data_IF_109759297095
#
_entry.id   IF_109759297095
#
_cell.length_a   1.000
_cell.length_b   1.000
_cell.length_c   1.000
_cell.angle_alpha   90.00
_cell.angle_beta   90.00
_cell.angle_gamma   90.00
#
_symmetry.space_group_name_H-M   'P 1'
#
loop_
_entity.id
_entity.type
_entity.pdbx_description
1 polymer ?
#
# COMPACT_ATOMS: atom_id res chain seq x y z
N UNK A 1 -13.83 -11.61 50.88
CA UNK A 1 -14.50 -11.95 49.50
C UNK A 1 -13.40 -11.99 48.39
N UNK A 2 -12.96 -12.80 48.20
CA UNK A 2 -11.29 -12.79 46.82
C UNK A 2 -12.38 -12.52 45.43
N UNK A 3 -11.92 -11.24 45.29
CA UNK A 3 -12.31 -11.27 43.48
C UNK A 3 -11.15 -10.93 42.55
N UNK A 4 -11.37 -12.14 41.77
CA UNK A 4 -10.41 -11.92 40.87
C UNK A 4 -10.34 -10.93 39.48
N UNK A 5 -9.01 -10.60 39.64
CA UNK A 5 -9.00 -9.48 38.54
C UNK A 5 -9.18 -10.25 37.11
N UNK A 6 -9.75 -9.72 36.19
CA UNK A 6 -9.09 -10.39 34.63
C UNK A 6 -7.68 -9.51 34.17
N UNK A 7 -6.87 -9.89 33.66
CA UNK A 7 -6.15 -9.76 33.02
C UNK A 7 -6.71 -9.33 31.06
N UNK A 8 -7.21 -7.71 31.19
CA UNK A 8 -7.09 -7.96 29.68
C UNK A 8 -5.76 -7.48 28.86
N UNK A 9 -5.48 -8.36 28.30
CA UNK A 9 -4.66 -9.03 27.09
C UNK A 9 -5.10 -7.81 25.93
N UNK A 10 -4.91 -6.36 26.04
CA UNK A 10 -5.26 -5.60 24.93
C UNK A 10 -3.89 -5.88 23.74
N UNK A 11 -4.36 -6.56 22.87
CA UNK A 11 -3.52 -6.67 21.41
C UNK A 11 -2.82 -5.11 20.71
N UNK A 12 -2.12 -4.82 20.73
CA UNK A 12 -1.64 -3.75 19.55
C UNK A 12 -2.08 -4.22 18.36
N UNK A 13 -3.60 -3.81 17.63
CA UNK A 13 -3.64 -3.80 15.96
C UNK A 13 -2.45 -2.96 14.95
N UNK A 14 -1.43 -4.28 15.30
CA UNK A 14 -0.64 -3.74 13.81
C UNK A 14 -1.56 -3.21 12.93
N UNK A 15 -1.73 -2.14 12.16
CA UNK A 15 -2.00 -1.74 10.70
C UNK A 15 -1.33 -2.58 9.56
N UNK A 16 -1.35 -3.43 9.38
CA UNK A 16 -0.43 -4.42 8.46
C UNK A 16 -1.91 -3.71 7.25
N UNK A 17 -1.13 -2.95 6.39
CA UNK A 17 -1.82 -2.80 5.52
C UNK A 17 -1.12 -4.21 4.47
N UNK A 18 -2.65 -4.76 4.12
CA UNK A 18 -2.37 -5.99 2.92
C UNK A 18 -1.19 -5.61 1.60
N UNK A 19 -0.63 -6.42 0.82
CA UNK A 19 -0.11 -6.31 -0.23
C UNK A 19 0.01 -7.68 -0.98
N UNK A 20 -0.61 -7.42 -1.93
CA UNK A 20 -0.54 -8.69 -3.02
C UNK A 20 -0.80 -7.36 -5.00
N UNK A 21 -0.66 -8.89 -5.58
CA UNK A 21 -1.06 -8.38 -7.57
C UNK A 21 -0.69 -9.39 -8.23
N UNK A 22 -1.12 -9.12 -9.05
CA UNK A 22 -1.18 -10.28 -10.10
C UNK A 22 -0.11 -10.73 -10.74
N UNK A 23 0.57 -11.87 -10.91
CA UNK A 23 1.95 -12.22 -11.63
C UNK A 23 1.96 -13.19 -12.42
N UNK A 24 1.02 -14.20 -12.86
CA UNK A 24 0.80 -14.98 -13.87
C UNK A 24 -0.45 -15.09 -14.53
N UNK A 25 -1.02 -14.38 -16.02
CA UNK A 25 0.08 -13.67 -17.00
C UNK A 25 0.66 -12.80 -16.12
N UNK A 26 1.83 -11.81 -16.50
CA UNK A 26 2.03 -10.95 -16.23
C UNK A 26 1.25 -9.89 -16.49
N UNK A 27 1.07 -9.29 -15.10
CA UNK A 27 0.21 -8.15 -15.43
C UNK A 27 0.70 -6.86 -15.40
N UNK A 28 -0.04 -5.29 -15.69
CA UNK A 28 0.32 -4.53 -15.82
C UNK A 28 1.29 -3.89 -14.83
N UNK A 29 0.82 -3.94 -13.51
CA UNK A 29 1.60 -4.00 -12.57
C UNK A 29 2.77 -4.64 -12.45
N UNK A 30 3.24 -5.85 -12.73
CA UNK A 30 4.16 -6.81 -12.51
C UNK A 30 5.15 -6.03 -13.69
N UNK A 31 4.83 -5.36 -14.75
CA UNK A 31 5.34 -5.40 -16.20
C UNK A 31 6.26 -3.83 -15.59
N UNK A 32 5.10 -2.87 -14.93
CA UNK A 32 5.44 -1.70 -14.66
C UNK A 32 6.80 -1.79 -13.02
N UNK A 33 6.98 -2.59 -12.16
CA UNK A 33 7.73 -2.83 -11.59
C UNK A 33 9.18 -3.32 -12.25
N UNK A 34 9.02 -4.38 -12.79
CA UNK A 34 10.31 -4.69 -13.97
C UNK A 34 10.86 -3.79 -14.36
N UNK A 35 10.09 -2.57 -15.76
CA UNK A 35 10.36 -1.67 -16.12
C UNK A 35 10.76 -0.55 -15.26
N UNK A 36 11.20 -0.74 -13.45
CA UNK A 36 11.67 0.35 -12.63
C UNK A 36 10.67 1.52 -12.57
N UNK A 37 9.14 1.13 -12.52
CA UNK A 37 8.55 2.92 -12.33
C UNK A 37 7.75 2.52 -11.40
N UNK A 38 7.61 1.36 -10.96
CA UNK A 38 7.24 1.19 -9.86
C UNK A 38 7.67 0.30 -8.53
N UNK A 39 8.21 1.12 -7.55
CA UNK A 39 9.08 0.60 -6.32
C UNK A 39 8.10 -0.15 -5.63
N UNK A 40 6.88 -0.52 -5.47
CA UNK A 40 6.34 -1.23 -4.52
C UNK A 40 4.63 -1.64 -5.68
N UNK A 41 5.28 -2.75 -6.13
CA UNK A 41 4.02 -3.37 -7.03
C UNK A 41 3.10 -4.19 -6.26
N UNK A 42 2.78 -3.87 -4.66
CA UNK A 42 1.79 -4.78 -3.69
C UNK A 42 1.43 -4.19 -2.80
N UNK A 43 1.87 -2.43 -3.64
CA UNK A 43 0.95 -1.36 -2.48
C UNK A 43 -0.24 -0.81 -3.51
N UNK A 44 -0.59 -1.26 -4.80
CA UNK A 44 -1.76 -0.86 -5.42
C UNK A 44 -2.85 -1.13 -4.43
N UNK A 45 -3.39 -0.13 -3.71
CA UNK A 45 -4.68 -0.80 -3.07
C UNK A 45 -5.58 0.37 -3.24
N UNK A 46 -7.18 -0.44 -2.91
CA UNK A 46 -8.06 0.13 -2.91
C UNK A 46 -8.99 0.25 -1.66
N UNK A 47 -8.94 1.52 -0.56
CA UNK A 47 -9.16 2.26 0.49
C UNK A 47 -9.69 2.93 0.74
N UNK A 48 -10.29 3.77 1.46
CA UNK A 48 -11.11 2.50 2.47
C UNK A 48 -12.82 2.10 1.65
N UNK A 49 -12.46 0.82 1.98
CA UNK A 49 -13.54 0.28 1.21
C UNK A 49 -14.38 -0.99 1.97
N UNK A 50 -15.65 -1.43 2.15
CA UNK A 50 -15.95 -1.97 2.46
C UNK A 50 -16.07 -3.66 1.49
N UNK A 51 -14.64 -4.58 1.72
CA UNK A 51 -14.45 -5.29 1.10
C UNK A 51 -14.90 -6.82 1.11
N UNK A 52 -15.85 -7.42 2.89
CA UNK A 52 -16.87 -8.26 3.20
C UNK A 52 -17.89 -8.03 4.11
N UNK A 53 -18.69 -8.99 3.72
CA UNK A 53 -18.79 -9.66 3.41
C UNK A 53 -19.54 -9.62 1.65
N UNK A 54 -19.92 -8.82 1.71
CA UNK A 54 -20.28 -8.44 -0.30
C UNK A 54 -19.13 -7.99 -0.81
N UNK A 55 -18.39 -9.04 -1.57
CA UNK A 55 -17.54 -8.83 -2.73
C UNK A 55 -17.28 -7.88 -3.56
N UNK A 56 -18.76 -7.48 -3.95
CA UNK A 56 -18.54 -6.71 -5.00
C UNK A 56 -19.59 -5.21 -4.89
N UNK A 57 -20.01 -5.30 -3.80
CA UNK A 57 -20.45 -4.21 -3.27
C UNK A 57 -20.02 -2.63 -3.38
N UNK A 58 -18.48 -2.90 -3.02
CA UNK A 58 -17.86 -1.08 -3.02
C UNK A 58 -17.17 -0.90 -4.25
N UNK A 59 -17.58 0.40 -4.89
CA UNK A 59 -17.60 0.81 -5.77
C UNK A 59 -15.49 1.18 -5.92
N UNK A 60 -15.24 0.93 -7.42
CA UNK A 60 -14.02 0.41 -7.45
C UNK A 60 -13.18 1.93 -7.65
N UNK A 61 -14.31 3.31 -8.00
CA UNK A 61 -13.25 4.69 -7.77
C UNK A 61 -11.82 4.52 -8.88
N UNK A 62 -11.06 5.56 -8.23
CA UNK A 62 -9.80 5.82 -9.16
C UNK A 62 -8.90 4.21 -9.78
N UNK A 63 -9.24 3.24 -8.86
CA UNK A 63 -8.49 2.07 -8.77
C UNK A 63 -8.76 1.04 -9.79
N UNK A 64 -10.31 1.77 -10.33
CA UNK A 64 -10.54 0.39 -11.83
C UNK A 64 -10.44 -1.48 -11.90
N UNK A 65 -10.58 -1.58 -12.99
CA UNK A 65 -10.21 -3.21 -13.06
C UNK A 65 -8.85 -3.52 -13.14
N UNK A 66 -7.67 -2.32 -13.30
CA UNK A 66 -6.59 -2.51 -13.37
C UNK A 66 -5.30 -1.98 -11.96
N UNK A 67 -6.14 -1.33 -11.32
CA UNK A 67 -5.45 -1.00 -9.67
C UNK A 67 -4.96 0.65 -10.37
N UNK A 68 -5.05 1.51 -9.13
CA UNK A 68 -4.17 2.60 -9.35
C UNK A 68 -2.96 2.38 -7.73
N UNK A 69 -1.43 2.96 -8.25
CA UNK A 69 -0.91 2.47 -7.29
C UNK A 69 -0.37 4.51 -6.87
N UNK A 70 -0.71 4.67 -5.57
CA UNK A 70 -1.00 5.74 -4.93
C UNK A 70 0.69 5.98 -4.68
N UNK A 71 2.08 5.37 -4.46
CA UNK A 71 2.92 5.07 -4.10
C UNK A 71 4.27 5.75 -5.07
N UNK A 72 4.02 5.34 -6.22
CA UNK A 72 4.15 6.11 -7.50
C UNK A 72 3.37 6.93 -7.97
N UNK A 73 2.02 6.97 -8.07
CA UNK A 73 0.92 7.85 -8.58
C UNK A 73 0.31 7.07 -10.37
N UNK A 74 0.79 5.41 -10.27
CA UNK A 74 0.95 5.02 -11.62
C UNK A 74 -0.37 4.45 -11.40
N UNK A 75 -1.67 5.03 -12.49
CA UNK A 75 -2.55 4.80 -13.12
C UNK A 75 -2.65 3.20 -14.14
N UNK A 76 -2.53 1.83 -13.91
CA UNK A 76 -2.36 0.86 -14.60
C UNK A 76 -3.50 1.03 -15.86
N UNK A 77 -4.89 1.59 -15.67
CA UNK A 77 -5.88 1.53 -16.57
C UNK A 77 -5.58 2.13 -18.10
N UNK A 78 -4.42 2.64 -17.81
CA UNK A 78 -3.83 3.64 -19.44
C UNK A 78 -2.83 2.91 -19.40
N UNK A 79 -2.62 1.99 -21.04
CA UNK A 79 -1.09 2.20 -21.23
C UNK A 79 -0.34 3.13 -21.66
N UNK A 80 1.25 2.64 -21.48
CA UNK A 80 2.01 3.41 -21.32
C UNK A 80 3.04 2.91 -21.95
N UNK A 81 4.08 3.41 -22.57
CA UNK A 81 5.39 2.33 -23.17
C UNK A 81 6.15 1.08 -22.65
N UNK A 82 5.42 1.09 -21.02
CA UNK A 82 5.68 0.21 -20.10
C UNK A 82 5.17 -1.22 -19.89
N UNK A 83 4.10 -0.73 -20.51
CA UNK A 83 2.48 -1.92 -20.09
C UNK A 83 1.41 -1.38 -21.55
N UNK A 84 0.90 -2.51 -21.75
CA UNK A 84 -0.72 -2.09 -21.90
C UNK A 84 -0.74 -1.95 -23.66
N UNK A 85 0.55 -2.31 -24.10
CA UNK A 85 0.32 -1.77 -25.83
C UNK A 85 0.36 -3.07 -26.57
N UNK A 86 0.74 -4.34 -26.00
CA UNK A 86 0.36 -5.58 -26.80
C UNK A 86 -0.12 -6.38 -25.48
N UNK A 87 -0.37 -7.61 -25.92
CA UNK A 87 -0.87 -9.01 -25.48
C UNK A 87 0.25 -9.76 -24.57
N UNK A 88 0.74 -9.81 -23.45
CA UNK A 88 1.85 -10.56 -22.78
C UNK A 88 2.13 -11.62 -23.26
N UNK A 89 0.24 -12.61 -23.60
CA UNK A 89 0.29 -14.23 -23.64
C UNK A 89 -0.93 -14.35 -24.39
N UNK A 90 -1.16 -14.68 -25.48
CA UNK A 90 -2.27 -15.13 -26.16
C UNK A 90 -2.51 -17.25 -25.98
N UNK A 91 -3.64 -16.99 -25.60
CA UNK A 91 -4.31 -18.47 -25.74
C UNK A 91 -5.61 -18.69 -26.17
N UNK A 92 -6.09 -20.11 -26.42
CA UNK A 92 -7.25 -20.42 -27.05
C UNK A 92 -8.12 -20.30 -26.40
N UNK A 93 -9.50 -19.83 -27.00
CA UNK A 93 -10.83 -20.44 -26.50
C UNK A 93 -10.79 -21.48 -26.04
N UNK A 94 -11.89 -21.48 -24.53
CA UNK A 94 -12.28 -22.65 -23.48
C UNK A 94 -10.69 -22.91 -22.83
N UNK A 95 -9.55 -22.68 -23.18
CA UNK A 95 -8.41 -23.12 -22.38
C UNK A 95 -8.20 -23.37 -21.00
N UNK A 96 -7.90 -24.16 -20.25
CA UNK A 96 -7.47 -24.33 -18.93
C UNK A 96 -6.26 -23.84 -18.56
N UNK A 97 -6.14 -22.20 -17.77
CA UNK A 97 -5.22 -21.77 -17.74
C UNK A 97 -4.42 -21.62 -16.38
N UNK A 98 -3.48 -21.47 -15.86
CA UNK A 98 -2.67 -21.02 -15.37
C UNK A 98 -2.63 -20.19 -14.72
N UNK A 99 -3.16 -19.50 -13.24
CA UNK A 99 -3.11 -18.25 -13.00
C UNK A 99 -2.55 -18.09 -11.28
N UNK A 100 -1.73 -17.02 -11.22
CA UNK A 100 -1.11 -16.55 -10.22
C UNK A 100 -0.70 -15.55 -9.45
N UNK A 101 -1.22 -15.07 -8.43
CA UNK A 101 -0.63 -13.69 -8.09
C UNK A 101 0.35 -13.57 -6.73
N UNK A 102 0.68 -12.82 -6.62
CA UNK A 102 2.06 -12.46 -5.04
C UNK A 102 1.54 -11.89 -4.07
N UNK A 103 1.64 -12.42 -3.30
CA UNK A 103 0.96 -11.85 -1.37
C UNK A 103 2.76 -11.56 -0.90
N UNK A 104 2.57 -10.79 -0.60
CA UNK A 104 3.55 -10.10 0.66
C UNK A 104 3.86 -10.92 1.68
N UNK A 105 4.73 -11.45 2.21
CA UNK A 105 4.89 -11.96 3.57
C UNK A 105 4.47 -10.98 4.90
N UNK A 106 4.47 -9.71 4.85
CA UNK A 106 3.84 -9.11 5.99
C UNK A 106 2.51 -8.42 5.22
N UNK A 107 2.10 -8.97 4.62
CA UNK A 107 0.83 -8.29 3.91
C UNK A 107 0.03 -9.30 3.39
N UNK A 108 -0.12 -10.92 4.30
CA UNK A 108 -1.31 -11.89 4.06
C UNK A 108 -2.21 -11.31 5.08
N UNK A 109 -3.15 -11.31 4.00
CA UNK A 109 -4.44 -10.99 4.79
C UNK A 109 -5.74 -12.00 5.05
N UNK A 110 -5.79 -13.26 3.99
CA UNK A 110 -6.45 -13.86 3.61
C UNK A 110 -7.56 -13.25 3.13
N UNK A 111 -8.97 -13.58 2.94
CA UNK A 111 -10.16 -13.53 2.34
C UNK A 111 -10.27 -14.13 1.16
N UNK A 112 -10.75 -13.54 0.00
CA UNK A 112 -11.11 -14.23 -1.68
C UNK A 112 -11.14 -13.43 -2.49
N UNK A 113 -10.32 -13.90 -3.39
CA UNK A 113 -10.08 -13.60 -4.79
C UNK A 113 -10.51 -14.26 -5.78
N UNK A 114 -10.77 -13.30 -7.02
CA UNK A 114 -11.13 -13.64 -8.58
C UNK A 114 -10.64 -13.63 -9.45
N UNK A 115 -10.70 -14.15 -11.23
CA UNK A 115 -10.06 -13.26 -12.33
C UNK A 115 -11.47 -13.20 -13.03
N UNK A 116 -11.10 -12.28 -13.78
CA UNK A 116 -12.68 -11.53 -14.69
C UNK A 116 -12.11 -11.88 -15.83
N UNK A 117 -12.77 -11.52 -17.21
CA UNK A 117 -12.73 -11.05 -18.30
C UNK A 117 -14.15 -10.43 -18.92
N UNK A 118 -14.03 -9.09 -19.12
CA UNK A 118 -15.20 -8.37 -19.45
C UNK A 118 -15.13 -8.89 -21.22
N UNK A 119 -16.49 -9.25 -21.87
CA UNK A 119 -16.71 -9.99 -22.93
C UNK A 119 -16.91 -8.42 -24.08
N UNK A 120 -17.52 -7.28 -23.15
CA UNK A 120 -17.68 -6.09 -24.48
C UNK A 120 -16.14 -5.29 -24.64
N UNK A 121 -15.57 -5.55 -25.85
CA UNK A 121 -14.30 -5.20 -25.82
C UNK A 121 -14.44 -3.84 -26.21
N UNK A 122 -15.44 -3.03 -26.38
CA UNK A 122 -15.71 -1.67 -26.38
C UNK A 122 -15.59 -1.04 -25.14
N UNK A 123 -15.89 -1.58 -24.06
CA UNK A 123 -15.42 -1.22 -22.54
C UNK A 123 -14.09 -1.35 -22.63
N UNK A 124 -13.14 -2.32 -22.54
CA UNK A 124 -12.27 -2.69 -23.03
C UNK A 124 -11.12 -1.89 -23.37
N UNK A 125 -11.54 -1.77 -24.88
CA UNK A 125 -10.85 -0.55 -25.82
C UNK A 125 -10.12 0.27 -25.01
N UNK A 126 -11.33 1.30 -23.87
CA UNK A 126 -11.35 2.50 -23.99
C UNK A 126 -9.60 2.22 -22.59
N UNK A 127 -9.47 1.16 -22.40
CA UNK A 127 -7.96 0.56 -20.97
C UNK A 127 -6.83 0.35 -22.30
N UNK A 128 -7.28 0.38 -23.48
CA UNK A 128 -6.08 -0.06 -24.49
C UNK A 128 -5.43 1.39 -25.12
N UNK A 129 -5.82 2.28 -24.95
CA UNK A 129 -5.75 3.65 -25.82
C UNK A 129 -4.58 4.22 -24.61
N UNK A 130 -3.26 4.61 -25.48
CA UNK A 130 -2.37 5.10 -24.26
C UNK A 130 -2.62 6.78 -24.39
N UNK A 131 -3.65 7.23 -25.18
CA UNK A 131 -4.05 8.62 -25.63
C UNK A 131 -5.09 9.03 -24.52
N UNK A 132 -5.43 7.81 -24.24
CA UNK A 132 -7.46 8.28 -22.91
C UNK A 132 -6.85 7.47 -21.71
N UNK A 133 -7.11 8.54 -20.74
CA UNK A 133 -7.35 8.02 -19.73
C UNK A 133 -8.89 7.76 -19.14
N UNK A 134 -9.34 6.20 -18.72
CA UNK A 134 -10.63 6.00 -18.26
C UNK A 134 -11.38 6.97 -17.04
N UNK A 135 -12.16 7.49 -17.45
CA UNK A 135 -13.03 8.40 -15.89
C UNK A 135 -13.48 6.67 -15.04
N UNK A 136 -13.28 8.08 -13.64
CA UNK A 136 -14.36 6.90 -12.65
C UNK A 136 -15.25 5.87 -13.21
N UNK A 137 -16.25 6.49 -14.16
CA UNK A 137 -17.82 6.25 -14.32
C UNK A 137 -17.05 4.87 -15.36
N UNK A 138 -16.64 5.01 -15.98
CA UNK A 138 -15.97 4.08 -17.05
C UNK A 138 -15.30 2.98 -16.70
N UNK A 139 -14.32 3.32 -15.52
CA UNK A 139 -13.84 2.12 -14.55
C UNK A 139 -14.90 1.49 -14.12
N UNK A 140 -16.12 1.93 -13.09
CA UNK A 140 -17.09 1.28 -12.74
C UNK A 140 -17.44 0.52 -13.71
N UNK A 141 -18.43 1.03 -14.80
CA UNK A 141 -19.05 0.77 -15.89
C UNK A 141 -18.33 -0.90 -16.10
N UNK A 142 -16.71 -1.01 -16.44
CA UNK A 142 -15.71 -1.65 -17.02
C UNK A 142 -15.81 -2.65 -15.75
N UNK A 143 -15.67 -2.54 -14.50
CA UNK A 143 -15.54 -3.46 -13.46
C UNK A 143 -17.34 -4.05 -13.36
N UNK A 144 -18.15 -3.52 -13.70
CA UNK A 144 -19.64 -4.41 -13.63
C UNK A 144 -19.52 -5.32 -14.84
N UNK A 145 -18.97 -5.20 -15.98
CA UNK A 145 -18.75 -6.23 -16.91
C UNK A 145 -17.70 -7.05 -16.65
N UNK A 146 -16.46 -7.11 -15.42
CA UNK A 146 -15.69 -7.82 -15.14
C UNK A 146 -16.27 -9.01 -14.50
N UNK A 147 -17.36 -8.33 -13.30
CA UNK A 147 -18.27 -8.76 -12.66
C UNK A 147 -19.20 -10.07 -13.57
N UNK A 148 -19.43 -9.46 -14.69
CA UNK A 148 -20.47 -10.41 -15.54
C UNK A 148 -19.54 -11.49 -15.99
N UNK A 149 -18.35 -10.92 -16.00
CA UNK A 149 -17.41 -11.81 -16.44
C UNK A 149 -16.10 -12.68 -15.91
N UNK A 150 -16.60 -12.87 -14.61
CA UNK A 150 -15.76 -13.65 -13.61
C UNK A 150 -15.84 -14.86 -14.10
N UNK A 151 -14.87 -16.16 -13.69
CA UNK A 151 -14.30 -16.92 -14.16
C UNK A 151 -13.85 -17.85 -13.44
N UNK A 152 -15.29 -18.56 -13.11
CA UNK A 152 -15.58 -19.36 -11.68
C UNK A 152 -14.29 -19.92 -11.34
N UNK A 153 -14.13 -20.79 -10.23
CA UNK A 153 -13.12 -21.84 -9.60
C UNK A 153 -13.48 -23.39 -10.02
N UNK A 154 -15.00 -23.42 -10.08
CA UNK A 154 -15.50 -24.61 -10.51
C UNK A 154 -16.21 -24.53 -11.66
N UNK A 155 -15.34 -23.59 -12.87
CA UNK A 155 -15.17 -24.32 -14.55
C UNK A 155 -14.08 -25.43 -14.75
N UNK A 156 -13.30 -25.39 -13.76
CA UNK A 156 -11.63 -25.94 -14.22
C UNK A 156 -12.32 -27.51 -13.77
N UNK A 157 -12.28 -28.55 -14.39
CA UNK A 157 -12.32 -30.21 -13.51
C UNK A 157 -11.14 -30.47 -12.99
N UNK A 158 -12.10 -30.89 -11.11
CA UNK A 158 -10.88 -31.46 -10.73
C UNK A 158 -10.09 -30.68 -9.97
N UNK A 159 -10.96 -29.37 -10.14
CA UNK A 159 -10.30 -27.89 -9.09
C UNK A 159 -11.34 -28.33 -7.80
N UNK A 160 -10.61 -27.98 -6.58
CA UNK A 160 -11.19 -28.05 -5.49
C UNK A 160 -11.49 -26.14 -5.31
N UNK A 161 -12.92 -25.97 -5.18
CA UNK A 161 -13.46 -25.05 -4.78
C UNK A 161 -14.60 -25.24 -3.35
N UNK A 162 -13.35 -24.81 -1.96
CA UNK A 162 -14.34 -24.62 -1.23
C UNK A 162 -14.49 -23.16 -0.46
N UNK A 163 -15.48 -23.33 0.49
CA UNK A 163 -16.14 -21.81 1.25
C UNK A 163 -14.89 -21.22 1.83
N UNK A 164 -14.97 -20.02 2.11
CA UNK A 164 -14.04 -19.42 2.97
C UNK A 164 -14.30 -19.80 4.54
N UNK A 165 -13.48 -19.95 5.53
CA UNK A 165 -13.83 -20.28 6.83
C UNK A 165 -13.88 -18.77 7.51
N UNK A 166 -13.93 -17.72 7.21
CA UNK A 166 -14.05 -16.65 7.36
C UNK A 166 -15.35 -16.05 6.72
N UNK A 167 -16.27 -17.16 6.50
CA UNK A 167 -17.77 -16.75 6.13
C UNK A 167 -18.72 -17.79 6.30
N UNK A 168 -20.17 -17.54 6.77
CA UNK A 168 -20.86 -18.58 6.84
C UNK A 168 -22.24 -18.48 6.22
N UNK A 169 -22.99 -19.59 6.26
CA UNK A 169 -23.66 -19.82 5.30
C UNK A 169 -24.91 -19.14 5.45
N UNK A 170 -25.52 -18.40 3.73
CA UNK A 170 -26.47 -17.10 4.26
C UNK A 170 -25.69 -16.25 4.19
N UNK A 171 -24.33 -15.69 4.06
CA UNK A 171 -23.90 -14.65 3.80
C UNK A 171 -23.51 -14.01 2.56
N UNK A 172 -22.71 -13.26 1.74
CA UNK A 172 -22.70 -12.24 0.41
C UNK A 172 -21.55 -13.09 0.40
N UNK A 173 -20.75 -13.79 0.94
CA UNK A 173 -19.33 -14.28 0.33
C UNK A 173 -18.91 -15.69 1.04
N UNK A 174 -20.33 -16.07 0.64
CA UNK A 174 -20.70 -17.97 0.79
C UNK A 174 -20.81 -18.22 -0.17
N UNK A 175 -20.07 -18.10 -1.18
CA UNK A 175 -19.51 -18.85 -2.73
C UNK A 175 -18.23 -18.80 -2.86
N UNK A 176 -18.57 -19.84 -4.05
CA UNK A 176 -16.72 -21.09 -4.36
C UNK A 176 -16.65 -20.66 -6.09
N UNK A 177 -17.43 -19.95 -6.56
CA UNK A 177 -16.85 -19.36 -7.49
C UNK A 177 -15.85 -18.47 -7.87
N UNK A 178 -15.48 -17.75 -6.90
CA UNK A 178 -14.71 -17.28 -5.74
C UNK A 178 -13.51 -17.95 -5.58
N UNK A 179 -12.39 -17.99 -5.59
CA UNK A 179 -11.11 -18.61 -5.01
C UNK A 179 -11.35 -18.02 -3.50
N UNK A 180 -11.21 -19.11 -2.35
CA UNK A 180 -10.64 -18.50 -1.12
C UNK A 180 -9.17 -18.73 -0.52
N UNK A 181 -8.48 -18.10 -0.01
CA UNK A 181 -7.36 -18.43 0.87
C UNK A 181 -7.91 -19.25 2.15
N UNK A 182 -6.68 -19.88 2.42
CA UNK A 182 -7.13 -20.61 3.71
C UNK A 182 -7.89 -19.73 4.99
N UNK A 183 -8.30 -20.19 6.06
CA UNK A 183 -8.60 -19.66 7.14
C UNK A 183 -7.48 -19.12 8.07
N UNK A 184 -7.87 -17.57 8.06
CA UNK A 184 -6.91 -17.06 9.17
C UNK A 184 -6.38 -17.65 10.17
N UNK A 185 -6.79 -17.87 11.24
CA UNK A 185 -6.80 -18.70 12.70
C UNK A 185 -6.03 -20.13 12.22
N UNK A 186 -5.88 -20.62 10.48
CA UNK A 186 -5.63 -22.09 10.95
C UNK A 186 -4.51 -22.66 11.11
N UNK A 187 -4.20 -23.54 11.83
CA UNK A 187 -2.90 -24.14 12.64
C UNK A 187 -2.14 -24.33 11.45
N UNK A 188 -2.37 -25.09 10.58
CA UNK A 188 -1.45 -25.84 9.23
C UNK A 188 -1.89 -24.43 8.06
N UNK A 189 -1.31 -23.94 7.07
CA UNK A 189 -0.93 -23.41 6.31
C UNK A 189 -1.89 -22.58 6.57
N UNK A 190 -1.83 -21.46 6.99
CA UNK A 190 -2.86 -20.42 7.25
C UNK A 190 -3.05 -19.32 6.33
N UNK A 191 -4.17 -18.53 6.09
CA UNK A 191 -4.24 -17.66 5.12
C UNK A 191 -3.71 -17.50 3.61
N UNK A 192 -3.82 -16.60 2.54
CA UNK A 192 -3.40 -16.73 1.19
C UNK A 192 -1.61 -17.31 0.68
N UNK A 193 -0.70 -17.48 1.69
CA UNK A 193 0.52 -18.16 1.40
C UNK A 193 -0.04 -19.80 1.66
N UNK A 194 -0.63 -20.13 2.47
CA UNK A 194 -0.79 -21.46 2.70
C UNK A 194 -1.69 -22.29 1.82
N UNK A 195 -1.90 -21.83 0.62
CA UNK A 195 -2.42 -22.31 -0.33
C UNK A 195 -1.93 -22.77 -0.94
N UNK A 196 -0.62 -22.07 -2.15
CA UNK A 196 0.15 -23.19 -2.55
C UNK A 196 1.23 -23.50 -1.49
N UNK A 197 1.56 -22.75 -0.26
CA UNK A 197 2.61 -23.00 0.88
C UNK A 197 4.37 -23.39 0.15
N UNK A 198 4.66 -22.09 -0.65
CA UNK A 198 5.74 -21.95 -1.39
C UNK A 198 6.54 -21.17 -0.90
N UNK A 199 8.07 -21.68 -0.96
CA UNK A 199 8.77 -20.59 -0.66
C UNK A 199 9.05 -19.18 -0.73
N UNK A 200 9.49 -18.29 0.16
CA UNK A 200 9.66 -17.32 0.59
C UNK A 200 10.54 -16.58 -0.64
N UNK A 201 10.09 -15.19 -1.30
CA UNK A 201 11.48 -14.53 -2.12
C UNK A 201 10.68 -16.33 -3.72
N UNK A 202 9.39 -17.07 -3.66
CA UNK A 202 8.73 -17.40 -4.70
C UNK A 202 8.47 -16.58 -6.09
N UNK A 203 7.75 -15.31 -5.94
CA UNK A 203 7.60 -14.09 -6.60
C UNK A 203 8.04 -12.76 -5.88
N UNK A 204 8.11 -12.21 -6.60
CA UNK A 204 8.42 -10.63 -5.94
C UNK A 204 7.53 -9.89 -5.33
N UNK A 205 7.58 -9.21 -4.18
CA UNK A 205 7.41 -7.99 -3.64
C UNK A 205 8.43 -7.17 -2.75
N UNK A 206 8.11 -6.12 -2.76
CA UNK A 206 9.20 -5.04 -2.33
C UNK A 206 9.30 -4.83 -0.79
N UNK A 207 8.82 -5.10 0.14
CA UNK A 207 8.39 -4.78 1.38
C UNK A 207 9.40 -6.09 2.23
N UNK A 208 8.37 -7.37 1.97
CA UNK A 208 8.79 -8.66 3.09
C UNK A 208 9.28 -9.98 2.17
N UNK A 209 9.12 -9.58 0.86
CA UNK A 209 9.16 -11.34 -0.04
C UNK A 209 7.85 -11.90 -0.25
N UNK A 210 8.17 -12.13 -1.23
CA UNK A 210 6.45 -12.76 -1.92
C UNK A 210 6.22 -14.17 -1.79
N UNK A 211 5.34 -14.37 -2.02
CA UNK A 211 4.46 -15.59 -2.00
C UNK A 211 3.84 -15.84 -3.33
N UNK A 212 3.94 -17.61 -3.95
CA UNK A 212 3.14 -17.46 -5.26
C UNK A 212 1.25 -18.00 -4.36
N UNK A 213 0.67 -17.46 -4.67
CA UNK A 213 -1.01 -18.35 -4.44
C UNK A 213 -1.48 -18.37 -6.21
N UNK A 214 -1.39 -19.64 -6.20
CA UNK A 214 -1.29 -20.47 -7.87
C UNK A 214 -2.68 -21.01 -8.01
N UNK A 215 -3.75 -20.80 -9.28
CA UNK A 215 -4.99 -21.43 -9.69
C UNK A 215 -5.01 -21.95 -11.12
N UNK A 216 -6.54 -22.52 -11.42
CA UNK A 216 -6.59 -22.75 -12.63
C UNK A 216 -7.65 -21.83 -12.97
N UNK A 217 -7.72 -21.39 -13.91
CA UNK A 217 -9.67 -20.49 -14.61
C UNK A 217 -9.49 -21.19 -15.88
N UNK A 218 -10.82 -21.64 -16.44
CA UNK A 218 -11.41 -21.87 -17.60
C UNK A 218 -11.35 -20.64 -18.11
N UNK A 219 -10.50 -19.99 -19.41
CA UNK A 219 -11.06 -19.39 -20.09
C UNK A 219 -12.53 -18.98 -21.05
N UNK A 220 -12.92 -17.75 -21.14
CA UNK A 220 -14.02 -18.24 -21.99
C UNK A 220 -14.30 -18.67 -23.05
N UNK A 221 -15.25 -19.08 -23.80
CA UNK A 221 -15.41 -19.36 -25.73
C UNK A 221 -15.76 -17.74 -26.29
N UNK A 222 -14.66 -16.76 -25.67
CA UNK A 222 -14.23 -15.86 -26.44
C UNK A 222 -13.23 -15.46 -27.10
N UNK A 223 -13.28 -14.58 -28.13
CA UNK A 223 -12.00 -14.27 -29.02
C UNK A 223 -11.91 -12.63 -29.03
N UNK A 224 -10.19 -12.24 -28.61
CA UNK A 224 -10.06 -10.55 -29.09
C UNK A 224 -8.26 -10.82 -28.88
N UNK A 225 -7.59 -10.40 -30.26
CA UNK A 225 -6.75 -10.09 -30.04
C UNK A 225 -5.74 -9.47 -29.33
N UNK A 226 -6.57 -8.45 -28.39
CA UNK A 226 -5.93 -7.45 -27.11
C UNK A 226 -7.70 -7.15 -26.16
N UNK A 227 -7.40 -8.37 -24.85
CA UNK A 227 -8.45 -8.09 -23.99
C UNK A 227 -7.56 -7.87 -22.54
N UNK A 228 -8.24 -7.96 -21.48
CA UNK A 228 -8.11 -8.16 -20.42
C UNK A 228 -8.60 -9.14 -19.61
N UNK A 229 -7.66 -9.64 -18.73
CA UNK A 229 -7.67 -10.43 -17.41
C UNK A 229 -7.56 -10.00 -16.14
N UNK A 230 -8.43 -9.26 -15.67
CA UNK A 230 -8.65 -8.24 -13.98
C UNK A 230 -8.40 -9.41 -13.07
N UNK A 231 -7.78 -9.45 -12.06
CA UNK A 231 -7.32 -9.75 -10.87
C UNK A 231 -8.01 -8.99 -9.98
N UNK A 232 -9.12 -9.85 -8.84
CA UNK A 232 -9.44 -8.69 -8.17
C UNK A 232 -9.41 -9.51 -6.52
N UNK A 233 -8.59 -8.79 -5.43
CA UNK A 233 -8.67 -9.65 -4.22
C UNK A 233 -9.16 -8.95 -3.06
N UNK A 234 -9.93 -9.29 -2.64
CA UNK A 234 -11.30 -8.80 -0.69
C UNK A 234 -10.08 -9.60 0.03
N UNK A 235 -9.96 -8.36 0.88
CA UNK A 235 -8.75 -8.22 2.28
C UNK A 235 -10.76 -9.18 2.79
N UNK A 236 -10.62 -10.15 4.06
CA UNK A 236 -11.25 -10.13 5.43
C UNK A 236 -10.60 -9.61 6.16
N UNK A 237 -9.31 -9.49 6.36
CA UNK A 237 -8.90 -8.71 8.02
C UNK A 237 -9.27 -7.31 7.99
N UNK A 238 -9.41 -7.09 6.89
CA UNK A 238 -9.65 -5.46 6.37
C UNK A 238 -10.14 -4.80 5.24
N UNK A 239 -10.66 -3.42 5.31
CA UNK A 239 -11.21 -3.43 4.38
C UNK A 239 -10.52 -2.33 3.44
N UNK A 240 -10.14 -3.85 2.29
CA UNK A 240 -9.19 -3.09 1.23
C UNK A 240 -9.34 -4.29 0.33
N UNK A 241 -9.09 -3.69 -1.06
CA UNK A 241 -9.31 -4.21 -2.26
C UNK A 241 -7.37 -4.01 -2.92
N UNK A 242 -7.17 -5.47 -3.71
CA UNK A 242 -6.36 -5.16 -4.48
C UNK A 242 -6.57 -5.57 -6.33
N UNK A 243 -6.10 -4.56 -6.73
CA UNK A 243 -6.53 -4.94 -8.58
C UNK A 243 -5.46 -4.75 -9.30
N UNK A 244 -5.15 -6.07 -10.41
CA UNK A 244 -4.67 -6.07 -10.86
C UNK A 244 -5.26 -5.94 -12.53
N UNK A 245 -4.69 -5.65 -13.70
CA UNK A 245 -4.94 -6.67 -14.97
C UNK A 245 -3.95 -6.97 -16.11
N UNK A 246 -3.97 -8.33 -16.29
CA UNK A 246 -2.78 -8.25 -17.70
C UNK A 246 -3.70 -8.15 -19.22
N UNK A 247 -2.73 -7.93 -20.04
CA UNK A 247 -3.23 -8.02 -21.60
C UNK A 247 -2.79 -9.42 -22.28
N UNK A 248 -3.89 -9.58 -22.66
CA UNK A 248 -3.96 -11.37 -23.22
C UNK A 248 -4.50 -10.81 -24.45
N UNK A 249 -4.04 -12.43 -25.54
CA UNK A 249 -5.03 -12.38 -26.52
C UNK A 249 -6.09 -13.86 -26.40
N UNK A 250 -7.00 -14.27 -26.91
CA UNK A 250 -7.44 -15.15 -26.80
C UNK A 250 -7.85 -15.69 -28.25
N UNK A 251 -7.79 -16.82 -28.77
CA UNK A 251 -7.71 -16.89 -30.31
C UNK A 251 -7.71 -17.96 -30.70
N UNK A 252 -8.31 -18.39 -31.94
CA UNK A 252 -8.34 -19.72 -32.80
C UNK A 252 -7.16 -20.50 -33.40
N UNK A 253 -6.73 -21.51 -32.94
CA UNK A 253 -5.30 -22.04 -32.71
C UNK A 253 -5.09 -21.96 -34.38
N UNK A 254 -5.39 -20.96 -35.44
CA UNK A 254 -4.80 -20.78 -37.22
C UNK A 254 -4.43 -19.71 -37.34
N UNK A 255 -4.39 -18.31 -36.57
CA UNK A 255 -3.46 -17.48 -36.61
C UNK A 255 -2.22 -17.23 -36.52
N UNK A 256 -1.04 -18.44 -36.25
CA UNK A 256 0.17 -18.06 -36.22
C UNK A 256 0.72 -17.00 -37.30
N UNK A 257 1.39 -15.82 -37.24
CA UNK A 257 1.98 -15.36 -38.37
C UNK A 257 3.76 -15.91 -38.49
N UNK A 258 4.09 -16.41 -39.45
CA UNK A 258 5.53 -17.26 -39.15
C UNK A 258 6.72 -15.97 -39.22
N UNK A 259 7.18 -15.83 -37.99
CA UNK A 259 8.16 -14.85 -38.17
C UNK A 259 9.57 -15.14 -38.33
N UNK A 260 9.96 -15.35 -39.68
CA UNK A 260 11.47 -15.79 -40.11
C UNK A 260 12.62 -15.22 -39.11
N UNK A 261 13.29 -15.33 -38.30
CA UNK A 261 14.34 -14.74 -38.07
C UNK A 261 15.70 -15.11 -38.50
N UNK A 262 15.95 -13.60 -38.88
CA UNK A 262 17.19 -13.41 -39.94
C UNK A 262 18.32 -13.14 -38.69
N UNK A 263 19.58 -13.59 -38.13
CA UNK A 263 20.38 -13.78 -37.47
C UNK A 263 20.96 -12.35 -38.11
N UNK A 264 21.93 -11.44 -37.07
CA UNK A 264 22.96 -10.82 -37.42
C UNK A 264 23.72 -10.25 -35.98
N UNK A 265 24.84 -11.07 -35.92
CA UNK A 265 25.88 -11.14 -34.59
C UNK A 265 26.37 -9.24 -34.76
N UNK A 266 26.41 -9.18 -33.81
CA UNK A 266 27.14 -7.29 -33.27
C UNK A 266 27.53 -7.39 -32.08
N UNK A 267 28.72 -8.08 -31.76
CA UNK A 267 30.05 -7.39 -30.58
C UNK A 267 29.67 -6.66 -29.21
N UNK A 268 29.89 -7.08 -28.14
CA UNK A 268 29.85 -6.55 -26.64
C UNK A 268 31.36 -6.39 -26.34
N UNK A 269 31.51 -4.64 -25.94
CA UNK A 269 32.31 -4.29 -25.49
C UNK A 269 31.93 -3.40 -24.24
N UNK A 270 32.44 -3.33 -22.91
CA UNK A 270 31.41 -2.61 -21.74
C UNK A 270 32.09 -1.51 -21.67
N UNK A 271 31.15 -0.20 -21.77
CA UNK A 271 31.73 1.19 -21.28
C UNK A 271 30.61 1.73 -20.48
N UNK A 272 30.38 1.76 -19.21
CA UNK A 272 30.11 2.85 -18.45
C UNK A 272 29.17 3.58 -17.92
N UNK A 273 28.55 3.48 -16.21
CA UNK A 273 27.51 4.21 -15.95
C UNK A 273 27.31 5.74 -16.38
N UNK A 274 26.31 6.18 -16.35
CA UNK A 274 25.79 7.80 -16.43
C UNK A 274 24.76 7.90 -15.33
N UNK A 275 25.16 8.88 -14.02
CA UNK A 275 24.17 9.67 -13.44
C UNK A 275 23.14 10.51 -13.59
N UNK A 276 22.56 10.64 -13.61
CA UNK A 276 21.43 11.80 -14.01
C UNK A 276 21.24 12.72 -13.38
N UNK A 277 21.73 13.53 -13.25
CA UNK A 277 21.69 14.78 -12.12
C UNK A 277 20.47 15.97 -13.04
N UNK A 278 19.54 16.00 -12.96
CA UNK A 278 18.46 17.71 -13.17
C UNK A 278 18.84 18.56 -12.45
N UNK A 279 19.38 20.12 -12.95
CA UNK A 279 20.02 21.14 -12.59
C UNK A 279 18.58 22.11 -12.59
N UNK A 280 18.19 22.76 -11.78
CA UNK A 280 17.44 24.17 -11.93
C UNK A 280 18.01 24.86 -10.67
N UNK A 281 17.52 26.16 -10.79
CA UNK A 281 18.60 27.16 -10.64
C UNK A 281 18.90 27.86 -9.49
N UNK A 282 19.93 28.48 -9.13
CA UNK A 282 20.74 28.95 -8.12
C UNK A 282 19.85 30.23 -7.49
N UNK A 283 19.07 29.81 -6.21
CA UNK A 283 18.37 30.56 -5.38
C UNK A 283 18.80 29.72 -3.83
N UNK A 284 19.47 30.06 -2.82
CA UNK A 284 19.90 28.78 -1.74
C UNK A 284 18.55 27.99 -1.37
N UNK A 285 17.77 27.64 -1.77
CA UNK A 285 16.61 26.54 -1.13
C UNK A 285 16.99 25.21 -0.75
N UNK A 286 17.64 24.75 0.97
CA UNK A 286 17.86 24.18 1.18
C UNK A 286 16.46 22.66 1.37
N UNK A 287 16.77 21.83 0.52
CA UNK A 287 15.57 20.98 0.49
C UNK A 287 15.45 19.87 1.52
N UNK A 288 14.85 19.92 2.31
CA UNK A 288 14.33 18.89 3.50
C UNK A 288 13.67 17.45 2.75
N UNK A 289 14.06 16.25 3.08
CA UNK A 289 13.01 15.22 2.40
C UNK A 289 11.81 14.72 3.99
N UNK A 290 10.79 14.71 3.68
CA UNK A 290 10.29 14.07 4.49
C UNK A 290 9.92 12.58 4.13
N UNK A 291 10.16 11.48 4.70
CA UNK A 291 9.98 10.27 4.50
C UNK A 291 9.10 9.75 5.80
N UNK A 292 8.08 8.91 4.96
CA UNK A 292 7.62 7.52 5.96
C UNK A 292 8.74 6.45 6.14
N UNK A 293 9.38 6.47 7.35
CA UNK A 293 9.88 5.60 7.78
C UNK A 293 9.89 3.59 7.13
N UNK A 294 10.60 3.49 6.59
CA UNK A 294 11.00 1.95 6.35
C UNK A 294 12.11 1.39 6.87
N UNK A 295 12.05 -0.10 7.52
CA UNK A 295 12.86 -0.54 8.32
C UNK A 295 14.11 -0.09 8.23
N UNK A 296 15.05 0.32 6.80
CA UNK A 296 16.53 0.78 7.01
C UNK A 296 16.80 1.90 8.19
N UNK A 297 15.50 2.55 8.79
CA UNK A 297 15.95 3.85 9.71
C UNK A 297 15.56 3.50 10.94
N UNK A 298 15.89 2.02 11.33
CA UNK A 298 15.28 1.61 12.57
C UNK A 298 16.23 1.75 13.93
N UNK A 299 15.78 2.53 14.62
CA UNK A 299 16.30 2.82 16.05
C UNK A 299 15.97 1.31 16.98
N UNK A 300 16.83 1.04 16.86
CA UNK A 300 16.94 -0.60 18.04
C UNK A 300 15.62 -1.56 17.67
N UNK A 301 14.88 -1.90 16.55
CA UNK A 301 14.01 -2.50 16.30
C UNK A 301 12.44 -1.99 16.77
N UNK A 302 13.13 -0.67 16.89
CA UNK A 302 11.33 0.53 16.80
C UNK A 302 11.64 1.75 15.09
N UNK A 303 10.28 1.96 14.69
CA UNK A 303 10.06 2.18 13.53
C UNK A 303 9.21 4.02 13.88
N UNK A 304 9.78 5.09 13.87
CA UNK A 304 8.61 5.89 14.18
C UNK A 304 7.82 6.12 12.63
N UNK A 305 6.62 6.60 12.89
CA UNK A 305 5.69 6.87 11.50
C UNK A 305 6.61 7.54 10.38
N UNK A 306 6.49 8.97 11.08
CA UNK A 306 7.47 9.93 10.09
C UNK A 306 8.78 10.28 11.05
N UNK A 307 9.76 10.29 9.74
CA UNK A 307 11.25 11.45 10.05
C UNK A 307 11.38 12.42 9.47
N UNK A 308 12.33 13.55 9.55
CA UNK A 308 12.74 14.51 8.49
C UNK A 308 14.15 13.94 8.56
N UNK A 309 14.29 13.89 7.60
CA UNK A 309 15.46 14.00 7.19
C UNK A 309 17.02 15.06 6.72
N UNK A 310 17.97 15.76 6.66
CA UNK A 310 18.90 15.86 5.97
C UNK A 310 18.75 15.42 3.99
N UNK A 311 19.48 15.85 3.63
CA UNK A 311 19.62 15.54 2.09
C UNK A 311 20.89 14.47 2.28
N UNK A 312 21.72 14.37 3.24
CA UNK A 312 22.33 13.04 3.50
C UNK A 312 22.12 12.00 4.07
N UNK A 313 20.60 12.07 4.44
CA UNK A 313 19.52 10.99 4.97
C UNK A 313 20.03 10.80 6.94
N UNK A 314 20.30 12.13 7.18
CA UNK A 314 20.99 11.96 9.09
C UNK A 314 19.60 12.47 9.30
N UNK A 315 18.93 11.35 10.63
CA UNK A 315 17.75 12.15 11.06
C UNK A 315 17.60 13.34 11.63
N UNK A 316 16.43 13.77 11.83
CA UNK A 316 16.59 15.42 12.60
C UNK A 316 15.19 15.35 13.51
N UNK A 317 13.97 15.12 12.90
CA UNK A 317 13.00 14.62 13.89
C UNK A 317 12.34 14.00 13.52
N UNK A 318 11.72 13.58 14.60
CA UNK A 318 10.83 12.28 14.13
C UNK A 318 9.53 12.43 14.94
N UNK A 319 8.40 11.99 14.02
CA UNK A 319 6.88 11.72 14.29
C UNK A 319 6.67 11.19 14.32
N UNK A 320 4.79 10.77 14.98
CA UNK A 320 3.96 9.43 15.18
C UNK A 320 2.41 10.23 14.43
N UNK A 321 2.01 9.39 13.65
CA UNK A 321 0.70 9.68 13.05
C UNK A 321 0.07 8.93 13.47
N UNK A 322 -1.23 8.96 14.01
CA UNK A 322 -2.89 8.41 14.79
C UNK A 322 -4.00 8.48 14.28
N UNK A 323 -4.54 7.56 13.84
CA UNK A 323 -6.33 6.98 13.53
C UNK A 323 -7.15 7.35 14.22
N UNK A 324 -7.78 8.13 14.50
CA UNK A 324 -8.95 8.06 14.68
C UNK A 324 -9.71 7.20 16.14
N UNK A 325 -9.59 6.02 15.13
CA UNK A 325 -10.39 4.58 16.03
C UNK A 325 -9.98 4.33 16.83
N UNK A 326 -8.56 4.03 17.21
CA UNK A 326 -7.95 3.20 18.69
C UNK A 326 -7.63 3.84 19.92
N UNK A 327 -8.62 5.17 19.83
CA UNK A 327 -9.09 5.93 20.92
C UNK A 327 -9.77 7.21 20.24
N UNK A 328 -10.41 7.47 20.67
CA UNK A 328 -11.41 9.10 20.43
C UNK A 328 -10.43 9.82 20.51
N UNK A 329 -9.43 10.14 19.47
CA UNK A 329 -8.29 10.71 20.18
C UNK A 329 -8.37 12.32 19.63
N UNK A 330 -8.97 13.39 20.46
CA UNK A 330 -9.00 14.68 20.11
C UNK A 330 -7.66 15.35 20.80
N UNK A 331 -7.07 15.70 19.66
CA UNK A 331 -5.64 16.04 20.50
C UNK A 331 -6.09 17.63 20.96
N UNK A 332 -6.62 18.48 20.46
CA UNK A 332 -7.56 19.46 21.31
C UNK A 332 -7.54 18.91 22.88
N UNK A 333 -8.71 18.57 22.84
CA UNK A 333 -9.07 17.47 24.08
C UNK A 333 -8.27 17.86 25.08
N UNK A 334 -7.35 16.85 24.71
CA UNK A 334 -5.97 15.86 25.11
C UNK A 334 -4.91 17.42 25.59
N UNK A 335 -4.93 18.58 25.44
CA UNK A 335 -4.26 19.49 25.58
C UNK A 335 -4.54 20.19 27.08
N UNK A 336 -5.81 19.89 27.38
CA UNK A 336 -6.45 20.33 28.64
C UNK A 336 -6.15 20.15 30.07
N UNK A 337 -5.84 21.15 30.82
CA UNK A 337 -4.95 20.75 32.02
C UNK A 337 -5.44 19.67 33.05
N UNK A 338 -6.69 18.69 32.41
CA UNK A 338 -7.62 17.99 33.46
C UNK A 338 -6.85 16.54 32.91
N UNK A 339 -6.39 16.41 31.70
CA UNK A 339 -6.62 15.42 31.10
C UNK A 339 -4.74 15.44 31.01
N UNK A 340 -4.05 16.06 31.44
CA UNK A 340 -2.85 15.26 31.70
C UNK A 340 -1.94 14.03 31.52
N UNK A 341 -2.62 13.10 32.51
CA UNK A 341 -2.14 11.30 32.54
C UNK A 341 -2.86 10.86 30.75
N UNK A 342 -3.82 11.32 30.62
CA UNK A 342 -4.20 11.11 28.76
C UNK A 342 -3.35 11.41 27.85
N UNK A 343 -3.26 12.91 27.96
CA UNK A 343 -1.86 13.39 26.70
C UNK A 343 -0.50 12.57 27.00
N UNK A 344 0.00 12.63 28.58
CA UNK A 344 1.14 11.94 28.57
C UNK A 344 1.15 10.13 28.28
N UNK A 345 -0.06 10.20 28.13
CA UNK A 345 -0.28 8.64 27.60
C UNK A 345 0.27 8.75 26.05
N UNK A 346 -0.76 9.78 25.13
CA UNK A 346 -0.55 9.45 23.99
C UNK A 346 0.89 10.06 23.49
N UNK A 347 1.81 10.83 24.08
CA UNK A 347 3.00 11.51 24.07
C UNK A 347 3.90 10.37 24.59
N UNK A 348 3.75 8.86 24.39
CA UNK A 348 4.83 8.44 25.29
C UNK A 348 5.74 7.51 24.30
N UNK A 349 4.87 7.39 23.27
CA UNK A 349 5.32 6.57 21.70
C UNK A 349 6.63 7.45 21.72
N UNK A 350 5.96 8.99 21.15
CA UNK A 350 7.57 9.79 20.47
C UNK A 350 8.06 10.25 21.39
N UNK A 351 7.68 10.45 22.71
CA UNK A 351 8.77 11.21 23.27
C UNK A 351 10.17 10.18 23.90
N UNK A 352 9.55 8.27 23.47
CA UNK A 352 10.50 7.34 23.47
C UNK A 352 11.32 7.47 21.93
N UNK A 353 10.82 7.78 20.88
CA UNK A 353 11.39 8.07 19.87
C UNK A 353 12.55 9.35 20.11
N UNK A 354 12.19 10.50 20.35
CA UNK A 354 12.71 11.60 20.74
C UNK A 354 14.17 11.10 21.52
N UNK A 355 13.82 10.09 22.54
CA UNK A 355 15.49 10.08 23.75
C UNK A 355 16.22 8.71 22.84
N UNK A 356 15.14 8.15 22.35
CA UNK A 356 16.29 7.27 21.92
C UNK A 356 17.11 7.49 20.33
N UNK A 357 16.74 8.68 19.45
CA UNK A 357 17.29 9.06 18.31
C UNK A 357 18.34 10.09 18.81
N UNK A 358 18.05 10.78 20.23
CA UNK A 358 18.46 11.87 20.75
C UNK A 358 18.35 13.19 20.29
N UNK A 359 16.73 13.27 19.91
CA UNK A 359 16.24 14.31 18.82
C UNK A 359 15.83 15.28 19.59
N UNK A 360 16.23 16.70 19.58
CA UNK A 360 15.59 17.61 20.51
C UNK A 360 14.02 17.59 20.03
N UNK A 361 13.46 17.58 18.97
CA UNK A 361 12.32 18.37 18.42
C UNK A 361 11.54 16.67 17.77
N UNK A 362 10.10 16.94 17.57
CA UNK A 362 8.85 15.91 17.37
C UNK A 362 7.93 16.43 17.29
N UNK A 363 7.05 15.56 16.69
CA UNK A 363 5.57 16.31 16.71
C UNK A 363 4.92 15.02 16.78
N UNK A 364 3.00 15.16 17.23
CA UNK A 364 2.12 14.09 17.07
C UNK A 364 1.01 14.58 15.89
N UNK A 365 0.85 13.79 14.98
CA UNK A 365 -0.28 14.06 14.02
C UNK A 365 -1.39 13.45 13.97
N UNK A 366 -2.73 13.68 13.65
CA UNK A 366 -3.73 13.02 13.61
C UNK A 366 -4.39 13.85 12.57
N UNK A 367 -5.35 13.08 11.51
CA UNK A 367 -6.42 13.41 10.51
C UNK A 367 -6.91 14.92 10.53
N UNK A 368 -6.98 15.15 11.85
CA UNK A 368 -7.63 16.57 12.54
C UNK A 368 -6.74 17.91 12.81
N UNK A 369 -5.47 17.47 13.53
CA UNK A 369 -4.53 17.57 13.70
C UNK A 369 -3.18 17.60 14.15
N UNK A 370 -2.46 18.47 14.62
CA UNK A 370 -0.73 18.25 15.07
C UNK A 370 -0.40 19.12 16.43
N UNK A 371 0.17 18.14 17.07
CA UNK A 371 1.05 18.78 18.44
C UNK A 371 2.11 18.69 17.96
N UNK A 372 3.50 19.83 18.18
CA UNK A 372 4.76 19.81 18.14
C UNK A 372 5.08 20.14 19.83
N UNK A 373 6.31 19.04 19.39
CA UNK A 373 7.36 18.57 20.60
C UNK A 373 8.52 19.28 20.77
N UNK A 374 9.48 19.33 21.95
CA UNK A 374 10.52 19.55 22.48
C UNK A 374 11.12 19.39 23.32
N UNK A 375 12.36 18.43 24.01
CA UNK A 375 12.50 17.94 25.23
C UNK A 375 13.63 19.07 24.92
N UNK A 376 13.88 19.63 26.62
CA UNK A 376 14.81 20.34 26.78
C UNK A 376 15.04 20.25 28.69
N UNK A 377 16.18 20.76 28.68
CA UNK A 377 16.88 20.60 30.45
C UNK A 377 15.82 21.81 31.04
N UNK A 378 15.35 21.49 32.27
CA UNK A 378 14.52 22.32 32.83
C UNK A 378 14.79 22.58 33.84
N UNK A 379 14.63 23.37 35.10
CA UNK A 379 14.97 23.50 36.59
C UNK A 379 15.58 21.99 37.00
N UNK A 380 16.16 21.29 36.04
CA UNK A 380 16.93 20.38 36.94
C UNK A 380 16.50 19.05 36.54
N UNK A 381 15.47 19.22 35.80
CA UNK A 381 14.91 17.42 35.00
C UNK A 381 14.97 17.88 33.24
N UNK A 382 14.87 17.03 32.70
CA UNK A 382 14.98 16.55 31.34
C UNK A 382 13.36 16.66 31.06
N UNK A 383 12.61 17.33 30.73
CA UNK A 383 11.22 17.91 30.06
C UNK A 383 10.35 17.83 28.85
N UNK A 384 9.81 17.45 28.87
CA UNK A 384 8.88 17.63 27.21
C UNK A 384 8.09 18.77 27.30
N UNK A 385 8.94 19.53 25.84
CA UNK A 385 7.60 20.74 25.90
C UNK A 385 6.30 20.51 25.33
N UNK A 386 5.43 20.76 24.81
CA UNK A 386 4.43 20.73 23.97
C UNK A 386 3.74 21.12 23.44
N UNK A 387 3.33 22.25 22.43
CA UNK A 387 2.70 22.96 21.78
C UNK A 387 0.96 22.88 22.13
N UNK A 388 0.18 23.48 21.38
CA UNK A 388 -1.18 23.57 21.39
C UNK A 388 -1.60 22.55 20.07
N UNK A 389 -2.19 22.12 20.04
CA UNK A 389 -3.29 20.84 18.84
C UNK A 389 -3.41 22.25 17.52
N UNK A 390 -2.88 22.06 16.29
CA UNK A 390 -2.80 22.38 15.63
C UNK A 390 -4.16 21.97 14.36
N UNK A 391 -4.78 22.87 14.32
CA UNK A 391 -5.65 21.96 13.28
C UNK A 391 -5.01 22.17 11.62
N UNK A 392 -5.19 20.73 10.70
CA UNK A 392 -4.83 20.76 9.29
C UNK A 392 -5.54 22.15 8.58
N UNK A 393 -6.85 22.17 9.03
CA UNK A 393 -7.77 23.36 8.29
C UNK A 393 -7.14 24.82 8.46
N UNK A 394 -6.07 25.20 9.73
CA UNK A 394 -6.17 26.42 10.10
C UNK A 394 -5.38 27.31 8.76
N UNK A 395 -5.52 28.39 8.62
CA UNK A 395 -4.91 29.29 7.37
C UNK A 395 -4.34 30.55 8.32
N UNK A 396 -2.71 30.06 7.53
CA UNK A 396 -2.18 31.84 7.68
C UNK A 396 -3.13 33.09 7.98
N UNK A 397 -3.02 33.74 8.53
CA UNK A 397 -3.26 34.95 9.44
C UNK A 397 -2.71 35.93 9.52
N UNK A 398 -2.08 37.39 9.13
CA UNK A 398 -1.43 38.27 9.29
C UNK A 398 -2.05 38.82 10.86
N UNK A 399 -2.02 38.85 11.89
CA UNK A 399 -1.97 40.19 12.94
C UNK A 399 -1.03 39.44 14.32
N UNK A 400 -0.25 40.19 15.04
CA UNK A 400 0.00 40.57 16.31
C UNK A 400 -0.02 39.54 17.63
N UNK A 401 -1.28 38.68 17.55
CA UNK A 401 -0.75 37.37 18.77
C UNK A 401 -1.22 36.33 19.07
N UNK A 402 -0.50 35.43 19.33
CA UNK A 402 0.34 34.36 19.29
C UNK A 402 -0.91 32.96 19.43
N UNK A 403 -2.01 33.07 19.70
CA UNK A 403 -2.43 31.82 19.92
C UNK A 403 -3.95 31.24 18.82
N UNK A 404 -3.60 30.27 17.98
CA UNK A 404 -4.00 29.78 16.99
C UNK A 404 -3.91 30.71 15.32
N UNK A 405 -2.79 30.31 15.13
CA UNK A 405 -2.67 31.71 13.67
C UNK A 405 -2.10 31.17 13.09
N UNK A 406 -0.92 30.25 13.17
CA UNK A 406 -0.33 29.89 12.05
C UNK A 406 -0.56 28.15 11.32
N UNK A 407 -0.24 28.40 10.20
CA UNK A 407 -1.02 27.57 9.51
C UNK A 407 0.27 26.41 10.01
N UNK A 408 -0.49 24.67 9.59
CA UNK A 408 0.46 23.73 9.97
C UNK A 408 1.73 23.98 8.94
N UNK A 409 1.39 24.40 8.17
CA UNK A 409 2.87 24.37 6.91
C UNK A 409 4.31 25.07 7.90
N UNK A 410 3.54 26.67 8.31
CA UNK A 410 4.32 27.47 8.81
C UNK A 410 5.11 26.73 10.52
N UNK A 411 4.17 26.35 11.15
CA UNK A 411 5.07 25.84 11.97
C UNK A 411 6.36 24.36 11.58
N UNK A 412 5.53 23.75 10.38
CA UNK A 412 7.02 22.62 10.12
C UNK A 412 8.00 23.68 9.62
N UNK A 413 7.69 24.49 8.84
CA UNK A 413 8.86 25.98 8.46
C UNK A 413 9.80 26.24 9.59
N UNK A 414 9.06 26.62 10.32
CA UNK A 414 9.82 26.76 11.49
C UNK A 414 10.38 26.02 12.64
N UNK A 415 9.84 24.75 12.62
CA UNK A 415 10.62 23.73 13.31
C UNK A 415 11.90 23.07 12.73
N UNK A 416 11.84 23.10 11.30
CA UNK A 416 12.97 22.81 10.38
C UNK A 416 14.06 23.87 10.29
N UNK A 417 13.85 25.36 10.81
CA UNK A 417 14.32 26.14 11.23
C UNK A 417 15.60 25.96 12.45
N UNK A 418 14.52 25.55 13.39
CA UNK A 418 15.17 25.28 14.55
C UNK A 418 15.98 24.10 14.64
N UNK A 419 15.44 22.99 14.57
CA UNK A 419 16.83 22.04 13.69
C UNK A 419 17.90 22.34 13.02
N UNK A 420 18.04 23.30 12.70
CA UNK A 420 19.24 23.78 11.89
C UNK A 420 20.43 24.55 12.62
N UNK A 421 19.77 25.12 14.25
CA UNK A 421 20.63 25.80 14.72
C UNK A 421 20.64 24.89 16.08
N UNK A 422 20.31 23.32 16.07
CA UNK A 422 20.50 22.69 17.58
C UNK A 422 19.05 21.68 17.44
N UNK A 423 19.77 20.64 16.53
CA UNK A 423 18.47 19.54 16.30
C UNK A 423 19.08 18.33 17.99
N UNK A 424 20.18 18.21 18.16
CA UNK A 424 20.56 17.43 19.47
C UNK A 424 19.95 17.87 20.85
N UNK A 425 19.50 16.51 21.14
CA UNK A 425 18.79 16.94 22.55
C UNK A 425 20.35 16.98 23.79
N UNK A 426 20.92 15.53 23.74
CA UNK A 426 21.93 15.72 24.36
C UNK A 426 21.46 14.94 25.97
N UNK A 427 19.78 14.45 25.49
CA UNK A 427 20.09 13.41 26.76
C UNK A 427 19.92 11.85 26.23
N UNK A 428 20.76 11.45 25.78
CA UNK A 428 21.18 10.10 25.92
C UNK A 428 22.11 10.22 27.18
N UNK A 429 22.01 9.57 27.98
CA UNK A 429 22.90 8.65 29.24
C UNK A 429 23.95 7.83 28.32
N UNK A 430 25.27 8.69 28.37
CA UNK A 430 26.18 7.70 28.07
C UNK A 430 26.36 6.74 29.14
N UNK A 431 26.40 5.37 28.52
CA UNK A 431 26.29 3.99 28.62
C UNK A 431 28.13 4.09 29.44
N UNK A 432 27.56 4.34 31.13
CA UNK A 432 28.74 3.74 31.56
C UNK A 432 28.82 2.79 32.34
N UNK A 433 29.85 1.95 32.00
CA UNK A 433 30.43 0.63 32.11
C UNK A 433 29.96 -0.08 33.14
#
# INVERSE_FOLDING_TARGET
>A
MKVFAPLLSLGLATSVAGHGYMYIPSSRTRLGHEAGVDSCPECAILEPVSSWPDLDAAPVGRSGPCGYNARDSIDYNQPTTNWGSDAVQSYSPGEEIEVQWCVDHNGDHGGMFTYRICQDQSIVDKFLDPSYLPTNDEKQAAEDCFDAGLLPCTDVSGQECGYSADCTEGEACWRNDWFTCNGFEASDRPKCQGVDNAELNSCYTSIAGGYTVTKKVKLPEYTSNHTLISFKWNSFQTGQIYLSCADIAIQFADDKPHSTAEGTTGDLSPKRQARFICPLPSSTFFLFRLCLVTGDTSMTGKVPDVVLMTTSGSMRIVGEMKTRWVVALDLEAATLPHEEPHLRHILGADRGYMKMSDRKYGFISTYEGTIFLKQDFKMGSWTLFHGHAIRHSTKEQEVLDFGDKFSLRECFWFLIGCDLEDDIAGNSLLLRE
#
